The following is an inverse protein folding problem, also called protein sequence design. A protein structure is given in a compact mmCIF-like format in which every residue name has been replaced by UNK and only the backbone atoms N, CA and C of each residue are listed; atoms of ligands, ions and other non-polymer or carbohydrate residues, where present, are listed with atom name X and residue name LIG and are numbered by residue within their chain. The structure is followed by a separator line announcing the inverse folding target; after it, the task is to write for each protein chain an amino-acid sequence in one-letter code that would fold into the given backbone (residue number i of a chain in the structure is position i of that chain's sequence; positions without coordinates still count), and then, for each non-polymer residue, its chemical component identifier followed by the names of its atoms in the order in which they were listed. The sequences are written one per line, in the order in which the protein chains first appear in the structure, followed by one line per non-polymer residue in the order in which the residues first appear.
data_IF_763995119969
#
_entry.id   IF_763995119969
#
_cell.length_a   1.000
_cell.length_b   1.000
_cell.length_c   1.000
_cell.angle_alpha   90.00
_cell.angle_beta   90.00
_cell.angle_gamma   90.00
#
_symmetry.space_group_name_H-M   'P 1'
#
loop_
_entity.id
_entity.type
_entity.pdbx_description
1 polymer ?
#
# COMPACT_ATOMS: atom_id res chain seq x y z
N UNK A 1 11.28 -1.30 14.51
CA UNK A 1 10.31 -1.92 13.39
C UNK A 1 9.83 -1.37 12.12
N UNK A 2 11.07 -1.27 11.45
CA UNK A 2 10.69 0.60 10.39
C UNK A 2 9.92 0.34 9.47
N UNK A 3 9.94 -1.33 9.12
CA UNK A 3 9.27 -1.53 7.78
C UNK A 3 7.55 -1.69 7.88
N UNK A 4 7.47 -1.62 9.38
CA UNK A 4 5.58 -1.60 9.14
C UNK A 4 5.54 -0.27 9.17
N UNK A 5 5.78 0.90 9.68
CA UNK A 5 5.90 1.55 9.47
C UNK A 5 5.81 2.62 8.35
N UNK A 6 7.02 2.05 7.54
CA UNK A 6 6.95 2.37 5.99
C UNK A 6 5.63 1.90 5.49
N UNK A 7 5.05 0.84 5.72
CA UNK A 7 4.47 -0.13 4.68
C UNK A 7 2.63 0.57 4.92
N UNK A 8 2.56 1.11 6.25
CA UNK A 8 1.63 2.23 6.72
C UNK A 8 1.33 2.97 5.78
N UNK A 9 2.71 3.73 5.88
CA UNK A 9 2.85 5.39 5.08
C UNK A 9 2.41 4.83 3.24
N UNK A 10 2.70 3.65 3.07
CA UNK A 10 2.55 3.48 1.54
C UNK A 10 1.20 3.40 1.48
N UNK A 11 0.58 2.18 2.03
CA UNK A 11 -0.68 2.21 2.25
C UNK A 11 -1.56 3.70 1.96
N UNK A 12 -1.65 4.51 2.91
CA UNK A 12 -2.10 5.88 3.44
C UNK A 12 -2.00 6.54 2.04
N UNK A 13 -0.64 6.60 1.47
CA UNK A 13 -0.61 7.42 0.51
C UNK A 13 -1.06 6.57 -1.03
N UNK A 14 -1.32 5.48 -0.93
CA UNK A 14 -2.03 4.64 -1.99
C UNK A 14 -3.74 5.34 -1.87
N UNK A 15 -4.15 5.08 -0.66
CA UNK A 15 -5.59 5.65 -0.77
C UNK A 15 -5.64 7.19 -0.54
N UNK A 16 -4.78 8.35 -0.39
CA UNK A 16 -4.58 9.62 -0.58
C UNK A 16 -4.96 9.63 -2.30
N UNK A 17 -3.71 9.29 -3.24
CA UNK A 17 -3.61 9.43 -4.57
C UNK A 17 -5.03 8.52 -5.09
N UNK A 18 -5.17 7.47 -4.74
CA UNK A 18 -6.92 6.87 -5.21
C UNK A 18 -7.74 8.04 -5.29
N UNK A 19 -8.30 8.78 -3.75
CA UNK A 19 -9.45 9.50 -3.57
C UNK A 19 -9.15 10.94 -4.83
N UNK A 20 -7.67 11.21 -4.41
CA UNK A 20 -7.45 12.52 -5.41
C UNK A 20 -8.17 12.28 -6.70
N UNK A 21 -7.24 11.09 -7.40
CA UNK A 21 -7.49 10.69 -8.89
C UNK A 21 -8.96 10.18 -9.11
N UNK A 22 -10.18 9.89 -8.05
CA UNK A 22 -11.55 9.86 -8.57
C UNK A 22 -12.34 11.08 -8.13
N UNK A 23 -11.58 12.20 -7.24
CA UNK A 23 -11.88 13.13 -7.97
C UNK A 23 -12.04 14.02 -8.82
N UNK A 24 -10.93 14.29 -9.49
CA UNK A 24 -9.99 14.85 -10.27
C UNK A 24 -11.13 13.77 -11.84
N UNK A 25 -10.92 12.88 -11.54
CA UNK A 25 -11.74 12.15 -13.18
C UNK A 25 -13.32 12.33 -12.96
N UNK A 26 -13.91 12.72 -12.13
CA UNK A 26 -15.08 13.13 -11.91
C UNK A 26 -15.41 14.46 -12.82
N UNK A 27 -14.26 15.57 -12.28
CA UNK A 27 -14.26 16.89 -12.82
C UNK A 27 -13.76 16.68 -14.62
N UNK A 28 -13.07 15.95 -15.43
CA UNK A 28 -12.31 15.80 -16.46
C UNK A 28 -12.44 14.28 -16.83
N UNK A 29 -13.45 13.65 -17.09
CA UNK A 29 -13.76 12.77 -17.66
C UNK A 29 -12.74 11.85 -18.73
N UNK A 30 -13.12 12.79 -20.01
CA UNK A 30 -11.79 12.77 -20.96
C UNK A 30 -10.77 12.07 -20.51
N UNK A 31 -10.37 13.06 -19.01
CA UNK A 31 -9.10 11.95 -18.73
C UNK A 31 -8.68 10.58 -17.91
N UNK A 32 -9.98 9.84 -17.63
CA UNK A 32 -10.55 8.78 -17.29
C UNK A 32 -9.43 7.51 -17.87
N UNK A 33 -8.78 7.15 -18.79
CA UNK A 33 -8.00 5.89 -19.19
C UNK A 33 -6.79 6.62 -18.94
N UNK A 34 -6.08 7.82 -18.91
CA UNK A 34 -4.72 8.20 -18.36
C UNK A 34 -5.18 7.88 -16.46
N UNK A 35 -5.81 8.36 -15.71
CA UNK A 35 -5.97 8.08 -14.62
C UNK A 35 -6.03 6.87 -13.99
N UNK A 36 -6.81 5.68 -14.45
CA UNK A 36 -7.02 4.70 -14.49
C UNK A 36 -5.52 4.15 -14.76
N UNK A 37 -4.58 4.52 -15.76
CA UNK A 37 -3.20 3.66 -15.43
C UNK A 37 -2.56 4.27 -14.64
N UNK A 38 -2.98 5.74 -13.70
CA UNK A 38 -2.12 5.87 -12.44
C UNK A 38 -2.71 5.42 -11.34
N UNK A 39 -3.75 5.13 -11.42
CA UNK A 39 -4.50 4.02 -9.96
C UNK A 39 -3.58 2.57 -10.12
N UNK A 40 -3.64 2.35 -11.18
CA UNK A 40 -2.93 0.98 -11.22
C UNK A 40 -1.54 0.61 -10.99
N UNK A 41 -0.40 2.16 -11.17
CA UNK A 41 0.56 1.75 -11.10
C UNK A 41 0.99 2.32 -9.54
N UNK A 42 0.15 3.22 -8.71
CA UNK A 42 0.03 3.57 -7.14
C UNK A 42 -0.27 2.14 -6.56
N UNK A 43 -1.33 1.35 -7.13
CA UNK A 43 -1.68 0.04 -6.47
C UNK A 43 -0.35 -1.05 -6.41
N UNK A 44 0.42 -1.20 -7.56
CA UNK A 44 1.46 -1.62 -7.90
C UNK A 44 2.26 -1.73 -7.02
N UNK A 45 2.64 0.22 -6.62
CA UNK A 45 3.71 0.20 -5.92
C UNK A 45 3.44 0.09 -4.12
N UNK A 46 2.16 -0.81 -4.15
CA UNK A 46 1.64 -0.26 -2.24
C UNK A 46 1.75 -2.14 -2.72
N UNK A 47 1.33 -2.96 -3.52
CA UNK A 47 1.73 -4.52 -3.55
C UNK A 47 2.99 -4.55 -3.07
N UNK A 48 4.34 -3.95 -3.83
CA UNK A 48 5.70 -3.82 -3.37
C UNK A 48 6.24 -3.74 -2.06
N UNK A 49 5.40 -3.39 -1.26
CA UNK A 49 5.30 -2.42 -0.08
C UNK A 49 4.81 -3.85 0.75
N UNK A 50 3.67 -4.19 0.58
CA UNK A 50 3.39 -5.49 1.02
C UNK A 50 3.71 -6.68 0.75
N UNK A 51 5.01 -7.04 -0.17
CA UNK A 51 5.98 -8.28 -0.24
C UNK A 51 7.01 -8.05 0.71
N UNK A 52 7.53 -6.63 -0.03
CA UNK A 52 8.75 -6.50 1.62
C UNK A 52 8.52 -6.72 2.73
N UNK A 53 6.97 -6.52 3.03
CA UNK A 53 6.62 -6.66 4.64
C UNK A 53 6.39 -8.68 5.03
N UNK A 54 6.30 -8.50 3.71
CA UNK A 54 6.35 -9.95 3.80
C UNK A 54 7.31 -11.02 4.00
N UNK A 55 8.45 -10.92 3.30
CA UNK A 55 9.74 -11.12 2.90
C UNK A 55 10.45 -10.51 4.92
N UNK A 56 10.33 -9.31 4.98
CA UNK A 56 10.80 -8.92 6.49
C UNK A 56 9.78 -10.19 7.37
N UNK A 57 9.22 -10.38 7.56
CA UNK A 57 8.48 -11.43 8.66
C UNK A 57 9.16 -12.74 8.60
N UNK A 58 9.19 -13.21 7.53
CA UNK A 58 9.94 -14.74 7.34
C UNK A 58 11.24 -14.50 7.46
N UNK A 59 11.86 -13.46 7.70
CA UNK A 59 13.81 -13.44 7.68
C UNK A 59 13.28 -13.10 8.89
N UNK A 60 12.62 -12.69 9.69
CA UNK A 60 12.55 -12.67 11.29
C UNK A 60 12.43 -13.75 11.75
N UNK A 61 11.32 -14.48 11.19
CA UNK A 61 11.30 -15.94 11.42
C UNK A 61 12.03 -17.26 11.79
N UNK A 62 12.90 -16.89 10.38
CA UNK A 62 14.32 -17.67 10.61
C UNK A 62 15.38 -17.29 11.31
N UNK A 63 15.62 -16.24 12.04
CA UNK A 63 16.24 -15.26 12.78
C UNK A 63 16.01 -16.17 14.15
N UNK A 64 14.66 -15.76 14.99
CA UNK A 64 14.18 -16.12 15.90
C UNK A 64 13.75 -17.37 16.26
N UNK A 65 13.00 -17.95 15.35
CA UNK A 65 12.55 -19.46 15.56
C UNK A 65 10.91 -19.31 15.47
N UNK A 66 10.75 -17.60 15.60
CA UNK A 66 9.06 -17.29 16.05
C UNK A 66 8.78 -16.11 15.16
N UNK A 67 7.09 -15.95 14.70
CA UNK A 67 6.48 -14.92 14.57
C UNK A 67 6.85 -13.90 14.98
N UNK A 68 7.23 -12.31 14.20
CA UNK A 68 6.60 -10.95 15.54
C UNK A 68 5.35 -11.24 16.24
N UNK A 69 5.20 -11.08 17.92
CA UNK A 69 4.27 -11.34 18.22
C UNK A 69 2.95 -10.27 18.23
N UNK A 70 3.57 -8.84 17.59
CA UNK A 70 3.15 -7.92 16.88
C UNK A 70 2.10 -7.63 15.86
N UNK A 71 0.98 -7.37 16.26
CA UNK A 71 -0.14 -7.76 14.65
C UNK A 71 0.02 -6.65 13.71
N UNK A 72 0.61 -7.15 12.68
CA UNK A 72 0.67 -5.90 11.77
C UNK A 72 -0.11 -5.01 11.36
N UNK A 73 0.34 -3.78 11.66
CA UNK A 73 -1.26 -2.52 11.78
C UNK A 73 -1.14 -2.35 9.95
N UNK A 74 -2.25 -2.19 9.43
CA UNK A 74 -3.16 -1.73 8.21
C UNK A 74 -3.66 -0.59 8.18
N UNK A 75 -3.55 -0.17 7.24
CA UNK A 75 -4.09 1.27 7.16
C UNK A 75 -5.90 1.05 6.47
N UNK A 76 -6.94 1.33 6.86
CA UNK A 76 -7.98 0.71 7.05
C UNK A 76 -8.64 1.09 5.27
N UNK A 77 -8.80 -0.20 4.80
CA UNK A 77 -9.41 -0.64 3.69
C UNK A 77 -10.62 -0.37 2.87
N UNK A 78 -12.02 0.96 3.58
CA UNK A 78 -13.01 0.67 3.41
C UNK A 78 -13.05 2.52 1.65
N UNK A 79 -13.07 1.17 0.83
CA UNK A 79 -13.69 2.56 -0.11
C UNK A 79 -14.98 2.26 -0.54
#
# INVERSE_FOLDING_TARGET
MNIWESDIDTDRLYLSIFKEIVSYMSDNPDDAKMLTHMIFISKNLERVGDYTTSIAKQTYFLSEGEYPDTKRPKAMTTY
#
